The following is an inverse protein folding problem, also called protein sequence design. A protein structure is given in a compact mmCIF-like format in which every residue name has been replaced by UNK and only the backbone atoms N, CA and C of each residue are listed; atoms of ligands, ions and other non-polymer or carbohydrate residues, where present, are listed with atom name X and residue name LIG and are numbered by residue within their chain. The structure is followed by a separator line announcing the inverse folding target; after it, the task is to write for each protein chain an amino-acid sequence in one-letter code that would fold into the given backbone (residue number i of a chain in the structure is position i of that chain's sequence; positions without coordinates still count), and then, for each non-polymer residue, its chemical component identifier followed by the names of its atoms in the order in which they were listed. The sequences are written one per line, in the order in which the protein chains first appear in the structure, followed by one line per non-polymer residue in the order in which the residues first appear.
data_IF_858530632089
#
_entry.id   IF_858530632089
#
_cell.length_a   1.000
_cell.length_b   1.000
_cell.length_c   1.000
_cell.angle_alpha   90.00
_cell.angle_beta   90.00
_cell.angle_gamma   90.00
#
_symmetry.space_group_name_H-M   'P 1'
#
loop_
_entity.id
_entity.type
_entity.pdbx_description
1 polymer ?
#
# COMPACT_ATOMS: atom_id res chain seq x y z
N UNK A 1 -59.13 -17.68 -29.69
CA UNK A 1 -59.12 -18.69 -28.97
C UNK A 1 -58.27 -18.36 -28.60
N UNK A 2 -57.49 -17.50 -27.32
CA UNK A 2 -55.94 -17.53 -27.15
C UNK A 2 -56.14 -17.08 -25.57
N UNK A 3 -55.79 -18.05 -24.87
CA UNK A 3 -55.70 -18.40 -23.42
C UNK A 3 -54.46 -17.27 -22.88
N UNK A 4 -55.29 -16.36 -22.12
CA UNK A 4 -54.72 -15.37 -21.24
C UNK A 4 -53.77 -16.28 -20.15
N UNK A 5 -52.50 -17.02 -20.10
CA UNK A 5 -52.07 -17.70 -18.93
C UNK A 5 -51.92 -16.27 -17.61
N UNK A 6 -52.94 -16.10 -16.77
CA UNK A 6 -52.16 -15.63 -15.50
C UNK A 6 -51.07 -16.57 -15.31
N UNK A 7 -49.87 -15.95 -15.07
CA UNK A 7 -49.09 -15.88 -14.23
C UNK A 7 -48.78 -15.28 -12.63
N UNK A 8 -49.59 -15.79 -12.09
CA UNK A 8 -49.95 -15.25 -10.68
C UNK A 8 -48.83 -16.23 -9.83
N UNK A 9 -47.49 -15.57 -10.16
CA UNK A 9 -46.39 -16.30 -9.22
C UNK A 9 -46.18 -16.46 -7.84
N UNK A 10 -47.37 -17.27 -6.97
CA UNK A 10 -47.49 -16.71 -5.52
C UNK A 10 -46.15 -17.20 -5.00
N UNK A 11 -45.18 -16.12 -4.62
CA UNK A 11 -44.10 -16.41 -4.32
C UNK A 11 -44.54 -16.41 -2.31
N UNK A 12 -44.28 -17.85 -2.64
CA UNK A 12 -44.57 -18.10 -0.67
C UNK A 12 -44.03 -16.87 -0.13
N UNK A 13 -44.34 -16.19 1.23
CA UNK A 13 -44.14 -15.03 2.01
C UNK A 13 -43.13 -15.87 2.72
N UNK A 14 -41.88 -16.03 3.31
CA UNK A 14 -41.04 -16.47 3.78
C UNK A 14 -41.71 -16.87 5.09
N UNK A 15 -42.46 -15.74 5.51
CA UNK A 15 -43.10 -16.10 7.05
C UNK A 15 -43.73 -16.89 7.37
N UNK A 16 -44.28 -17.70 6.73
CA UNK A 16 -45.24 -19.11 6.63
C UNK A 16 -44.20 -20.28 6.47
N UNK A 17 -43.44 -19.99 6.21
CA UNK A 17 -42.18 -21.30 6.09
C UNK A 17 -41.54 -21.93 7.25
N UNK A 18 -41.62 -23.39 7.42
CA UNK A 18 -40.49 -23.44 8.48
C UNK A 18 -39.47 -23.61 8.94
N UNK A 19 -38.83 -23.21 9.68
CA UNK A 19 -37.61 -22.77 10.09
C UNK A 19 -36.99 -23.47 9.42
N UNK A 20 -36.13 -22.99 8.77
CA UNK A 20 -34.51 -24.04 7.72
C UNK A 20 -33.94 -23.13 7.05
N UNK A 21 -33.38 -23.76 5.97
CA UNK A 21 -32.26 -22.76 4.91
C UNK A 21 -33.21 -22.16 3.88
N UNK A 22 -34.87 -22.89 3.69
CA UNK A 22 -35.49 -22.56 2.73
C UNK A 22 -36.11 -21.33 2.69
N UNK A 23 -36.62 -21.14 4.48
CA UNK A 23 -36.80 -20.07 4.83
C UNK A 23 -36.20 -19.02 4.67
N UNK A 24 -34.84 -19.59 5.30
CA UNK A 24 -33.63 -18.18 5.36
C UNK A 24 -33.25 -17.77 4.07
N UNK A 25 -32.74 -18.23 3.10
CA UNK A 25 -32.47 -17.61 1.71
C UNK A 25 -33.63 -17.04 1.20
N UNK A 26 -35.11 -17.81 1.46
CA UNK A 26 -36.44 -16.69 1.12
C UNK A 26 -36.43 -15.41 1.74
N UNK A 27 -36.08 -15.09 3.39
CA UNK A 27 -35.52 -14.26 4.01
C UNK A 27 -34.62 -13.08 3.48
N UNK A 28 -33.54 -13.40 3.49
CA UNK A 28 -32.53 -12.62 2.28
C UNK A 28 -33.03 -12.45 0.92
N UNK A 29 -33.69 -12.99 0.57
CA UNK A 29 -34.24 -12.24 -0.82
C UNK A 29 -35.81 -11.35 -0.44
N UNK A 30 -35.92 -10.94 0.98
CA UNK A 30 -37.01 -10.60 0.70
C UNK A 30 -36.89 -8.72 1.08
N UNK A 31 -38.25 -8.34 0.92
CA UNK A 31 -38.06 -6.47 0.93
C UNK A 31 -37.18 -6.46 2.73
N UNK A 32 -37.81 -6.71 3.74
CA UNK A 32 -37.26 -6.80 4.63
C UNK A 32 -35.91 -6.74 5.37
N UNK A 33 -35.32 -7.81 4.45
CA UNK A 33 -33.98 -7.97 4.49
C UNK A 33 -33.22 -6.44 3.70
N UNK A 34 -33.66 -6.34 2.75
CA UNK A 34 -33.64 -5.43 1.62
C UNK A 34 -32.81 -4.35 2.06
N UNK A 35 -34.43 -3.39 3.09
CA UNK A 35 -34.43 -2.45 3.99
C UNK A 35 -33.40 -2.28 5.30
N UNK A 36 -32.77 -3.53 5.86
CA UNK A 36 -31.88 -3.48 6.87
C UNK A 36 -30.52 -3.78 6.22
N UNK A 37 -30.25 -3.90 4.87
CA UNK A 37 -29.10 -3.88 4.23
C UNK A 37 -28.85 -2.54 3.99
N UNK A 38 -29.67 -1.68 3.37
CA UNK A 38 -29.56 -0.67 2.61
C UNK A 38 -29.25 0.63 4.54
N UNK A 39 -30.09 0.13 5.45
CA UNK A 39 -29.52 1.21 6.94
C UNK A 39 -28.40 0.73 7.60
N UNK A 40 -27.38 -0.76 7.56
CA UNK A 40 -26.31 -1.05 7.33
C UNK A 40 -24.99 -0.37 6.71
N UNK A 41 -25.92 -0.31 5.49
CA UNK A 41 -24.88 0.82 4.30
C UNK A 41 -24.90 2.11 4.83
N UNK A 42 -25.92 2.45 4.72
CA UNK A 42 -25.76 4.15 5.50
C UNK A 42 -25.56 4.35 6.24
N UNK A 43 -25.14 3.40 7.78
CA UNK A 43 -25.17 3.86 8.61
C UNK A 43 -23.06 3.91 8.72
N UNK A 44 -22.79 2.67 7.43
CA UNK A 44 -21.05 2.94 7.27
C UNK A 44 -20.63 3.43 6.19
N UNK A 45 -21.82 3.95 5.69
CA UNK A 45 -21.35 4.93 5.01
C UNK A 45 -20.69 4.04 3.43
N UNK A 46 -20.82 3.15 3.04
CA UNK A 46 -20.72 2.59 2.22
C UNK A 46 -19.45 1.89 2.25
N UNK A 47 -18.71 1.38 3.53
CA UNK A 47 -17.45 1.21 3.81
C UNK A 47 -17.67 -0.38 4.69
N UNK A 48 -16.76 -1.08 4.48
CA UNK A 48 -16.69 -2.10 5.39
C UNK A 48 -16.18 -1.75 6.94
N UNK A 49 -16.93 -2.49 8.26
CA UNK A 49 -16.66 -1.61 9.32
C UNK A 49 -15.45 -2.47 10.23
N UNK A 50 -14.79 -3.71 9.68
CA UNK A 50 -14.17 -4.18 9.94
C UNK A 50 -12.75 -4.15 9.83
N UNK A 51 -12.55 -3.67 8.12
CA UNK A 51 -11.13 -3.32 7.82
C UNK A 51 -11.24 -1.77 7.59
N UNK A 52 -12.09 -1.34 7.29
CA UNK A 52 -12.02 0.42 7.90
C UNK A 52 -11.52 0.83 6.19
N UNK A 53 -11.45 0.23 5.17
CA UNK A 53 -10.89 0.82 4.14
C UNK A 53 -11.67 0.01 3.23
N UNK A 54 -12.34 -0.89 2.51
CA UNK A 54 -12.73 -1.56 1.33
C UNK A 54 -14.08 -1.16 1.20
N UNK A 55 -15.03 -1.48 0.18
CA UNK A 55 -16.47 -1.13 0.02
C UNK A 55 -17.30 -1.71 0.67
N UNK A 56 -18.29 -1.73 1.15
CA UNK A 56 -19.11 -3.02 1.97
C UNK A 56 -19.90 -3.38 0.61
N UNK A 57 -19.63 -4.92 0.55
CA UNK A 57 -20.05 -5.80 -0.67
C UNK A 57 -21.45 -6.80 0.39
N UNK A 58 -21.52 -7.06 1.70
CA UNK A 58 -21.68 -8.32 2.63
C UNK A 58 -22.34 -7.69 3.83
N UNK A 59 -23.61 -8.13 4.38
CA UNK A 59 -23.91 -7.78 5.70
C UNK A 59 -23.99 -9.23 6.37
N UNK A 60 -22.76 -8.67 7.36
CA UNK A 60 -22.47 -10.27 8.61
C UNK A 60 -23.00 -10.31 9.79
N UNK A 61 -24.23 -11.45 10.34
CA UNK A 61 -24.31 -11.45 11.88
C UNK A 61 -23.39 -11.84 12.57
N UNK A 62 -23.31 -10.87 13.82
CA UNK A 62 -22.83 -10.87 14.64
C UNK A 62 -23.34 -11.92 15.66
N UNK A 63 -24.79 -11.95 15.57
CA UNK A 63 -25.08 -12.81 16.28
C UNK A 63 -26.36 -13.10 15.50
N UNK A 64 -27.41 -14.71 15.65
CA UNK A 64 -28.39 -15.05 15.51
C UNK A 64 -29.52 -15.10 16.26
N UNK A 65 -29.43 -14.54 17.28
CA UNK A 65 -30.31 -14.75 18.65
C UNK A 65 -31.68 -13.96 18.16
N UNK A 66 -31.54 -13.12 17.36
CA UNK A 66 -32.95 -12.45 16.98
C UNK A 66 -33.27 -12.89 15.04
N UNK A 67 -32.60 -13.80 14.53
CA UNK A 67 -33.26 -14.09 13.50
C UNK A 67 -34.22 -13.87 12.95
N UNK A 68 -34.63 -13.52 11.52
CA UNK A 68 -35.56 -12.89 10.84
C UNK A 68 -36.64 -11.51 11.59
N UNK A 69 -35.67 -10.84 12.80
CA UNK A 69 -36.14 -10.19 13.55
C UNK A 69 -34.78 -8.84 14.20
N UNK A 70 -33.52 -9.55 13.36
CA UNK A 70 -32.54 -8.44 13.42
C UNK A 70 -32.40 -7.46 13.74
N UNK A 71 -31.26 -6.87 14.85
CA UNK A 71 -31.60 -4.96 15.36
C UNK A 71 -30.16 -4.90 14.39
N UNK A 72 -30.42 -3.71 14.08
CA UNK A 72 -28.95 -2.57 12.96
C UNK A 72 -27.55 -3.26 13.59
N UNK A 73 -27.46 -3.01 15.44
CA UNK A 73 -26.70 -3.75 16.14
C UNK A 73 -26.37 -4.98 15.66
N UNK A 74 -27.21 -6.22 15.48
CA UNK A 74 -26.78 -7.52 15.30
C UNK A 74 -25.98 -7.58 13.78
N UNK A 75 -26.05 -6.77 13.07
CA UNK A 75 -25.36 -6.79 11.81
C UNK A 75 -24.21 -5.76 11.77
N UNK A 76 -23.35 -6.16 10.73
CA UNK A 76 -21.87 -5.14 10.82
C UNK A 76 -21.77 -5.54 8.94
N UNK A 77 -21.40 -4.53 8.56
CA UNK A 77 -21.16 -3.74 6.98
C UNK A 77 -19.28 -4.58 6.49
N UNK A 78 -19.69 -5.19 5.76
CA UNK A 78 -18.25 -6.10 5.06
C UNK A 78 -17.66 -5.98 4.18
N UNK A 79 -16.74 -5.81 4.02
CA UNK A 79 -16.22 -6.27 2.69
C UNK A 79 -16.49 -7.91 2.02
N UNK A 80 -16.25 -8.17 0.61
CA UNK A 80 -15.95 -9.79 0.19
C UNK A 80 -14.80 -10.32 1.38
N UNK A 81 -13.46 -9.77 1.33
CA UNK A 81 -12.44 -10.23 1.59
C UNK A 81 -12.19 -10.57 3.35
N UNK A 82 -12.90 -9.58 4.14
CA UNK A 82 -13.14 -9.85 5.18
C UNK A 82 -14.30 -10.68 5.88
N UNK A 83 -15.31 -10.55 5.08
CA UNK A 83 -16.30 -11.45 5.20
C UNK A 83 -15.57 -13.53 5.15
N UNK A 84 -15.08 -13.26 3.81
CA UNK A 84 -14.63 -14.66 3.54
C UNK A 84 -13.34 -14.81 4.69
N UNK A 85 -12.67 -14.08 5.38
CA UNK A 85 -11.67 -14.54 6.49
C UNK A 85 -12.68 -14.76 7.50
N UNK A 86 -13.75 -14.17 8.02
CA UNK A 86 -14.33 -14.22 9.00
C UNK A 86 -15.02 -15.58 8.94
N UNK A 87 -15.62 -16.04 7.93
CA UNK A 87 -16.12 -17.58 7.78
C UNK A 87 -15.22 -18.88 6.91
N UNK A 88 -13.73 -18.29 7.45
CA UNK A 88 -12.62 -19.37 7.25
C UNK A 88 -12.54 -19.89 5.50
N UNK A 89 -12.99 -19.23 4.77
CA UNK A 89 -12.57 -19.09 3.28
C UNK A 89 -11.28 -18.70 2.83
N UNK A 90 -10.76 -17.76 3.66
CA UNK A 90 -9.63 -17.31 3.22
C UNK A 90 -8.74 -17.36 4.13
N UNK A 91 -7.58 -17.32 4.51
CA UNK A 91 -6.50 -17.27 5.50
C UNK A 91 -6.03 -15.73 5.23
N UNK A 92 -6.67 -14.72 4.57
CA UNK A 92 -6.53 -12.94 4.10
C UNK A 92 -7.23 -12.11 5.11
N UNK A 93 -6.50 -11.82 6.49
CA UNK A 93 -7.67 -10.57 6.72
C UNK A 93 -7.06 -9.14 6.59
N UNK A 94 -7.96 -8.51 5.91
CA UNK A 94 -7.48 -7.56 5.61
C UNK A 94 -7.27 -6.33 6.66
N UNK A 95 -7.83 -6.63 7.91
CA UNK A 95 -8.07 -5.73 8.85
C UNK A 95 -6.73 -5.79 9.96
N UNK A 96 -5.89 -6.81 9.06
CA UNK A 96 -4.67 -6.59 10.08
C UNK A 96 -3.59 -6.43 8.89
N UNK A 97 -4.17 -6.94 7.62
CA UNK A 97 -3.16 -6.06 6.66
C UNK A 97 -3.50 -4.39 6.28
N UNK A 98 -4.02 -4.13 7.35
CA UNK A 98 -4.69 -2.60 7.54
C UNK A 98 -3.94 -1.16 6.33
N UNK A 99 -4.31 -0.16 6.02
CA UNK A 99 -3.44 1.18 5.11
C UNK A 99 -3.01 1.68 6.40
N UNK A 100 -2.06 1.87 6.67
CA UNK A 100 -1.18 3.49 7.44
C UNK A 100 -2.48 4.52 6.96
N UNK A 101 -2.33 5.45 8.05
CA UNK A 101 -2.80 7.02 7.71
C UNK A 101 -1.25 7.88 7.82
N UNK A 102 -1.56 8.85 7.21
CA UNK A 102 -0.72 10.19 6.95
C UNK A 102 -1.73 11.31 6.31
N UNK A 103 -1.71 12.12 7.43
CA UNK A 103 -2.81 13.07 7.60
C UNK A 103 -4.04 12.87 6.79
N UNK A 104 -4.91 11.78 7.55
CA UNK A 104 -5.77 11.02 7.45
C UNK A 104 -6.02 10.49 5.96
N UNK A 105 -5.03 10.31 5.23
CA UNK A 105 -5.08 9.94 3.90
C UNK A 105 -4.43 7.94 4.32
N UNK A 106 -4.80 7.49 3.21
CA UNK A 106 -4.98 5.63 3.41
C UNK A 106 -3.52 5.79 2.91
N UNK A 107 -2.97 4.67 3.34
CA UNK A 107 -1.48 4.39 2.92
C UNK A 107 -1.40 2.61 2.57
N UNK A 108 -1.13 2.24 1.69
CA UNK A 108 -0.72 1.01 1.50
C UNK A 108 0.50 0.64 0.83
N UNK A 109 0.90 1.59 -0.02
CA UNK A 109 1.62 1.61 -1.31
C UNK A 109 2.88 2.64 -0.66
N UNK A 110 3.98 2.85 -0.49
CA UNK A 110 5.24 3.84 -0.45
C UNK A 110 6.02 3.85 -1.97
N UNK A 111 6.32 5.03 -1.87
CA UNK A 111 7.74 5.45 -2.60
C UNK A 111 9.22 6.52 -1.77
N UNK A 112 10.12 5.49 -2.29
CA UNK A 112 11.19 6.53 -1.06
C UNK A 112 12.31 7.43 -1.96
N UNK A 113 11.94 8.98 -1.81
CA UNK A 113 12.79 9.60 -2.86
C UNK A 113 14.02 9.94 -1.64
N UNK A 114 14.94 10.24 -2.67
CA UNK A 114 16.19 10.65 -1.66
C UNK A 114 17.49 10.03 -2.70
N UNK A 115 18.71 10.76 -2.62
CA UNK A 115 19.79 10.64 -3.19
C UNK A 115 20.27 9.18 -2.84
N UNK A 116 20.60 8.65 -4.02
CA UNK A 116 21.05 6.71 -4.17
C UNK A 116 22.38 6.55 -4.17
N UNK A 117 23.28 7.59 -2.86
CA UNK A 117 25.08 7.14 -3.07
C UNK A 117 25.10 7.13 -1.97
N UNK A 118 26.44 6.07 -1.49
CA UNK A 118 26.89 5.67 0.06
C UNK A 118 25.62 4.84 1.09
N UNK A 119 25.98 3.89 1.45
CA UNK A 119 25.01 3.22 2.28
C UNK A 119 23.46 3.15 2.00
N UNK A 120 22.95 2.19 2.18
CA UNK A 120 21.76 1.72 1.94
C UNK A 120 20.78 1.94 2.72
N UNK A 121 20.70 3.01 3.19
CA UNK A 121 19.46 3.93 3.93
C UNK A 121 18.00 3.20 3.57
N UNK A 122 17.80 2.81 2.74
CA UNK A 122 16.75 2.30 2.33
C UNK A 122 16.57 1.20 2.86
N UNK A 123 17.29 -0.15 2.72
CA UNK A 123 17.41 -1.04 3.69
C UNK A 123 17.15 -0.98 5.24
N UNK A 124 17.17 0.38 5.84
CA UNK A 124 16.89 0.75 7.01
C UNK A 124 15.27 0.41 7.26
N UNK A 125 14.41 0.96 5.98
CA UNK A 125 13.53 0.75 5.85
C UNK A 125 12.78 -0.47 5.62
N UNK A 126 13.25 -1.03 3.95
CA UNK A 126 12.29 -2.01 3.14
C UNK A 126 13.70 -2.97 3.33
N UNK A 127 13.48 -3.54 4.59
CA UNK A 127 14.73 -4.82 4.80
C UNK A 127 14.42 -5.73 4.34
N UNK A 128 15.46 -7.00 3.73
CA UNK A 128 15.62 -7.48 3.41
C UNK A 128 15.03 -7.76 1.49
N UNK A 129 15.16 -6.68 0.96
CA UNK A 129 14.71 -6.27 -0.29
C UNK A 129 15.81 -6.93 -1.00
N UNK A 130 17.15 -6.70 -1.05
CA UNK A 130 18.39 -7.28 -1.52
C UNK A 130 18.62 -8.90 -1.17
N UNK A 131 17.52 -9.32 -0.37
CA UNK A 131 17.82 -11.03 -0.52
C UNK A 131 16.20 -11.63 -0.46
N UNK A 132 15.44 -11.29 -0.88
CA UNK A 132 14.47 -12.01 -1.28
C UNK A 132 13.95 -11.57 -2.59
N UNK A 133 13.41 -12.39 -3.39
CA UNK A 133 12.85 -12.83 -4.88
C UNK A 133 12.36 -11.28 -5.28
N UNK A 134 12.33 -10.50 -4.63
CA UNK A 134 12.10 -8.80 -5.40
C UNK A 134 13.07 -7.98 -5.80
N UNK A 135 14.20 -8.05 -5.05
CA UNK A 135 15.17 -7.47 -5.75
C UNK A 135 15.73 -8.25 -7.34
N UNK A 136 16.19 -7.19 -8.22
CA UNK A 136 17.17 -7.57 -9.15
C UNK A 136 18.05 -8.85 -8.97
N UNK A 137 18.75 -9.35 -7.85
CA UNK A 137 19.25 -10.24 -8.20
C UNK A 137 18.48 -11.47 -7.99
N UNK A 138 17.49 -11.77 -8.22
CA UNK A 138 16.51 -13.12 -8.37
C UNK A 138 16.20 -12.79 -10.41
N UNK A 139 16.96 -13.74 -10.64
CA UNK A 139 16.50 -14.21 -12.12
C UNK A 139 15.42 -13.63 -12.63
N UNK A 140 14.35 -14.07 -12.05
CA UNK A 140 12.46 -13.96 -12.39
C UNK A 140 12.16 -12.45 -12.62
N UNK A 141 12.89 -11.33 -11.87
CA UNK A 141 12.33 -9.86 -10.87
C UNK A 141 13.49 -9.15 -12.07
N UNK A 142 14.64 -9.93 -12.83
CA UNK A 142 15.37 -9.16 -13.81
C UNK A 142 14.32 -9.27 -15.03
N UNK A 143 14.15 -10.71 -15.32
CA UNK A 143 13.27 -11.38 -16.59
C UNK A 143 11.83 -10.25 -16.91
N UNK A 144 11.02 -10.39 -15.82
CA UNK A 144 9.79 -9.56 -15.46
C UNK A 144 10.13 -7.84 -16.10
N UNK A 145 10.96 -7.61 -15.28
CA UNK A 145 11.10 -6.03 -15.73
C UNK A 145 12.23 -5.99 -17.42
N UNK A 146 12.60 -6.85 -17.53
CA UNK A 146 13.55 -6.55 -18.96
C UNK A 146 11.83 -6.97 -20.19
N UNK A 147 10.89 -7.39 -19.57
CA UNK A 147 9.89 -7.41 -20.66
C UNK A 147 8.80 -6.23 -20.41
N UNK A 148 8.78 -6.04 -19.14
CA UNK A 148 7.95 -4.92 -19.11
C UNK A 148 8.28 -3.65 -19.22
N UNK A 149 9.77 -3.43 -18.63
CA UNK A 149 10.53 -1.98 -18.71
C UNK A 149 9.80 -1.47 -17.19
N UNK A 150 9.50 -2.07 -16.30
CA UNK A 150 8.45 -1.08 -15.43
C UNK A 150 9.10 -1.71 -13.85
N UNK A 151 9.20 -1.27 -12.72
CA UNK A 151 9.58 -1.76 -11.72
C UNK A 151 8.33 -2.70 -11.13
N UNK A 152 9.12 -3.74 -10.55
CA UNK A 152 8.13 -4.47 -9.70
C UNK A 152 7.97 -4.07 -8.57
N UNK A 153 6.77 -4.40 -7.61
CA UNK A 153 6.35 -3.89 -6.58
C UNK A 153 7.04 -4.96 -5.35
N UNK A 154 7.50 -4.92 -4.31
CA UNK A 154 7.90 -5.87 -3.35
C UNK A 154 6.75 -4.98 -2.42
N UNK A 155 6.23 -6.63 -2.19
CA UNK A 155 5.00 -6.48 -1.46
C UNK A 155 5.62 -6.85 0.12
N UNK A 156 4.83 -6.47 0.94
CA UNK A 156 4.91 -5.89 2.64
C UNK A 156 6.29 -5.21 2.76
N UNK A 157 7.22 -4.68 2.01
CA UNK A 157 8.43 -4.38 2.19
C UNK A 157 8.99 -3.85 3.73
N UNK A 158 7.66 -2.99 4.21
CA UNK A 158 8.15 -2.38 4.99
C UNK A 158 7.30 -2.02 6.27
N UNK A 159 7.09 -1.86 7.63
CA UNK A 159 6.08 -2.20 9.06
C UNK A 159 5.94 -0.50 9.21
N UNK A 160 4.28 -0.08 9.17
CA UNK A 160 3.93 0.82 10.01
C UNK A 160 3.48 1.02 10.86
N UNK A 161 3.40 -0.02 11.74
CA UNK A 161 3.55 -0.19 12.88
C UNK A 161 1.99 -0.95 13.25
N UNK A 162 1.86 -1.56 14.57
CA UNK A 162 0.79 -2.22 14.81
C UNK A 162 -0.14 -3.12 13.92
N UNK A 163 1.11 -4.08 13.48
CA UNK A 163 1.02 -5.16 12.24
C UNK A 163 0.32 -4.72 10.78
N UNK A 164 0.25 -3.51 10.88
CA UNK A 164 0.75 -2.95 9.30
C UNK A 164 1.59 -2.87 8.48
N UNK A 165 1.71 -4.07 7.27
CA UNK A 165 2.81 -3.59 6.36
C UNK A 165 2.36 -2.99 4.69
N UNK A 166 3.24 -2.18 4.89
CA UNK A 166 2.82 -1.48 3.44
C UNK A 166 3.93 -2.20 2.12
N UNK A 167 3.21 -1.78 0.79
CA UNK A 167 3.93 -2.33 -0.15
C UNK A 167 5.13 -1.18 -0.91
N UNK A 168 5.98 -1.79 -1.04
CA UNK A 168 7.41 -0.79 -1.95
C UNK A 168 7.01 -0.66 -3.68
N UNK A 169 6.72 0.07 -4.45
CA UNK A 169 6.92 0.64 -5.87
C UNK A 169 8.10 1.29 -6.50
N UNK A 170 8.82 1.56 -5.67
CA UNK A 170 10.11 2.00 -6.06
C UNK A 170 10.49 3.20 -5.81
N UNK A 171 11.62 3.75 -5.45
CA UNK A 171 12.72 3.49 -7.16
C UNK A 171 13.59 2.26 -6.63
N UNK A 172 13.61 1.26 -7.80
CA UNK A 172 14.30 0.39 -7.40
C UNK A 172 15.55 0.67 -7.37
N UNK A 173 16.84 -0.06 -6.35
CA UNK A 173 18.05 0.05 -6.40
C UNK A 173 18.90 -1.67 -6.09
N UNK A 174 19.92 -1.45 -6.16
CA UNK A 174 20.69 -2.84 -6.27
C UNK A 174 21.89 -2.52 -5.13
N UNK A 175 21.60 -3.13 -4.08
CA UNK A 175 22.86 -3.59 -3.04
C UNK A 175 24.42 -3.98 -3.30
N UNK A 176 23.68 -4.80 -4.40
CA UNK A 176 25.01 -5.62 -5.11
C UNK A 176 26.40 -5.50 -5.56
N UNK A 177 26.64 -4.24 -5.02
CA UNK A 177 28.39 -3.44 -5.17
C UNK A 177 29.09 -3.67 -4.56
N UNK A 178 29.04 -4.96 -3.41
CA UNK A 178 30.17 -5.46 -3.20
C UNK A 178 32.02 -4.75 -3.89
N UNK A 179 31.97 -4.01 -2.85
CA UNK A 179 33.33 -2.77 -3.08
C UNK A 179 33.98 -2.84 -5.01
N UNK A 180 32.65 -3.08 -5.49
CA UNK A 180 33.45 -2.38 -7.33
C UNK A 180 32.08 -1.61 -8.08
N UNK A 181 31.15 -1.45 -7.56
CA UNK A 181 30.36 -0.59 -8.17
C UNK A 181 29.73 0.21 -7.11
N UNK A 182 30.52 1.11 -6.62
CA UNK A 182 30.53 1.83 -5.32
C UNK A 182 30.20 3.09 -6.75
N UNK A 183 29.37 3.77 -5.88
CA UNK A 183 29.64 5.17 -6.38
C UNK A 183 30.60 5.68 -6.26
N UNK A 184 32.17 5.06 -5.88
CA UNK A 184 32.97 6.07 -5.87
C UNK A 184 34.09 6.38 -7.29
N UNK A 185 32.59 6.21 -8.44
CA UNK A 185 33.32 6.44 -10.09
C UNK A 185 32.52 7.21 -10.53
N UNK A 186 31.09 7.23 -10.13
CA UNK A 186 29.91 8.03 -10.49
C UNK A 186 29.18 8.81 -9.70
N UNK A 187 28.86 9.97 -9.86
CA UNK A 187 27.25 10.71 -9.48
C UNK A 187 26.56 9.97 -10.36
N UNK A 188 26.09 9.15 -10.26
CA UNK A 188 24.71 8.43 -10.45
C UNK A 188 23.27 8.93 -10.27
N UNK A 189 22.55 8.99 -11.64
CA UNK A 189 21.57 10.34 -11.34
C UNK A 189 20.65 8.98 -10.01
N UNK A 190 19.91 9.75 -9.95
CA UNK A 190 18.25 9.46 -9.14
C UNK A 190 17.76 8.35 -9.96
N UNK A 191 17.23 6.88 -9.04
CA UNK A 191 16.65 5.83 -9.63
C UNK A 191 17.78 5.03 -10.69
N UNK A 192 19.08 5.35 -11.20
CA UNK A 192 19.90 4.61 -12.02
C UNK A 192 19.83 2.96 -11.40
N UNK A 193 19.52 2.24 -12.51
CA UNK A 193 19.59 0.91 -12.46
C UNK A 193 21.44 0.56 -13.24
N UNK A 194 22.02 0.10 -12.86
CA UNK A 194 23.24 -0.20 -13.02
C UNK A 194 22.93 -1.88 -13.80
N UNK A 195 22.39 -1.88 -14.56
CA UNK A 195 22.26 -3.39 -15.58
C UNK A 195 23.14 -4.07 -16.36
N UNK A 196 24.64 -2.86 -15.92
CA UNK A 196 25.58 -3.91 -17.45
C UNK A 196 26.66 -3.86 -15.67
N UNK A 197 26.88 -5.58 -15.97
CA UNK A 197 28.24 -5.68 -15.35
C UNK A 197 29.16 -5.45 -17.02
N UNK A 198 29.46 -4.15 -17.25
CA UNK A 198 30.32 -3.81 -18.28
C UNK A 198 31.15 -2.82 -18.02
N UNK A 199 32.15 -2.72 -18.91
CA UNK A 199 33.26 -1.70 -18.54
C UNK A 199 32.99 -0.41 -18.70
N UNK A 200 33.46 0.49 -17.68
CA UNK A 200 33.05 2.00 -17.80
C UNK A 200 32.39 3.23 -18.53
N UNK A 201 32.92 3.02 -19.88
CA UNK A 201 32.81 3.75 -21.27
C UNK A 201 31.64 3.37 -21.72
N UNK A 202 30.56 2.07 -21.79
CA UNK A 202 29.67 1.71 -21.91
C UNK A 202 28.72 1.85 -21.12
N UNK A 203 28.42 2.79 -20.04
CA UNK A 203 27.74 3.07 -18.29
C UNK A 203 27.35 4.32 -18.62
N UNK A 204 27.99 5.79 -19.67
CA UNK A 204 27.46 6.94 -19.95
C UNK A 204 26.00 7.30 -19.95
N UNK A 205 24.64 7.61 -19.43
CA UNK A 205 23.62 7.74 -19.26
C UNK A 205 23.40 8.10 -20.66
N UNK A 206 22.40 7.61 -21.48
CA UNK A 206 22.41 7.79 -22.86
C UNK A 206 20.82 8.74 -22.42
N UNK A 207 20.49 9.94 -23.51
CA UNK A 207 18.95 10.02 -23.45
C UNK A 207 18.06 9.57 -23.19
N UNK A 208 18.29 8.02 -24.03
CA UNK A 208 17.30 6.88 -23.77
C UNK A 208 16.78 6.56 -22.34
N UNK A 209 17.75 6.19 -21.70
CA UNK A 209 18.03 5.76 -20.36
C UNK A 209 17.26 6.47 -19.75
N UNK A 210 17.45 8.33 -19.80
CA UNK A 210 16.65 8.79 -18.83
C UNK A 210 14.95 8.92 -19.22
N UNK A 211 14.90 8.88 -19.92
CA UNK A 211 13.52 8.39 -20.68
C UNK A 211 13.15 7.04 -19.90
N UNK A 212 13.29 6.44 -20.31
CA UNK A 212 13.27 5.29 -19.62
C UNK A 212 13.15 4.88 -18.07
N UNK A 213 14.00 5.95 -17.39
CA UNK A 213 13.79 5.98 -15.87
C UNK A 213 12.82 7.20 -15.26
N UNK A 214 12.60 8.27 -16.42
CA UNK A 214 11.58 9.26 -15.94
C UNK A 214 10.08 8.30 -16.21
N UNK A 215 9.93 7.50 -17.23
CA UNK A 215 8.64 6.87 -17.33
C UNK A 215 8.42 5.60 -16.50
N UNK A 216 9.43 5.09 -15.41
CA UNK A 216 9.27 3.89 -14.36
C UNK A 216 9.02 5.08 -13.49
N UNK A 217 9.44 6.21 -13.24
CA UNK A 217 9.49 7.17 -11.47
C UNK A 217 7.68 7.33 -12.02
N UNK A 218 7.39 7.89 -13.31
CA UNK A 218 5.87 8.19 -12.92
C UNK A 218 5.44 7.05 -12.60
N UNK A 219 5.39 5.83 -13.14
CA UNK A 219 4.57 4.53 -13.57
C UNK A 219 4.52 4.37 -11.54
N UNK A 220 5.68 4.65 -10.90
CA UNK A 220 5.84 4.09 -9.56
C UNK A 220 5.21 5.67 -8.92
N UNK A 221 5.25 6.48 -8.98
CA UNK A 221 4.65 7.92 -8.16
C UNK A 221 3.34 7.72 -8.43
N UNK A 222 2.43 7.44 -9.49
CA UNK A 222 1.12 7.13 -9.60
C UNK A 222 0.72 6.06 -8.89
N UNK A 223 1.18 4.58 -8.54
CA UNK A 223 1.02 3.84 -7.95
C UNK A 223 0.95 4.22 -6.11
N UNK A 224 2.41 5.36 -5.80
CA UNK A 224 2.38 4.95 -4.52
C UNK A 224 1.39 5.55 -4.10
N UNK A 225 0.62 5.29 -2.50
CA UNK A 225 -0.55 6.52 -1.77
C UNK A 225 1.05 6.98 -0.45
N UNK A 226 2.15 7.12 -0.25
CA UNK A 226 2.75 7.77 0.11
C UNK A 226 4.23 7.97 -0.66
N UNK A 227 4.81 9.42 -0.70
CA UNK A 227 6.14 9.38 -0.94
C UNK A 227 6.97 9.87 0.22
N UNK A 228 7.68 9.28 0.94
CA UNK A 228 8.64 9.80 1.67
C UNK A 228 10.13 9.71 1.11
N UNK A 229 10.21 10.98 1.48
CA UNK A 229 11.35 11.44 1.09
C UNK A 229 12.44 11.68 2.08
N UNK A 230 13.67 10.94 1.99
CA UNK A 230 15.04 11.58 2.55
C UNK A 230 16.08 11.82 2.33
N UNK A 231 16.57 13.20 3.24
CA UNK A 231 16.99 14.15 2.30
C UNK A 231 18.35 14.15 3.61
N UNK A 232 18.94 13.74 2.83
CA UNK A 232 20.53 13.95 3.89
C UNK A 232 21.89 14.69 3.24
N UNK A 233 21.72 15.09 1.76
CA UNK A 233 22.21 16.04 1.00
C UNK A 233 21.71 17.45 0.67
N UNK A 234 22.66 18.23 -0.02
CA UNK A 234 21.86 19.42 -0.43
C UNK A 234 21.84 19.45 -2.02
N UNK A 235 22.12 18.25 -3.07
CA UNK A 235 22.02 18.26 -4.34
C UNK A 235 21.06 16.88 -4.24
N UNK A 236 20.13 16.83 -3.94
CA UNK A 236 19.39 16.17 -4.02
C UNK A 236 18.30 16.09 -5.10
N UNK A 237 18.67 17.05 -6.72
CA UNK A 237 17.78 17.70 -7.24
C UNK A 237 16.75 17.03 -7.65
N UNK A 238 17.04 15.48 -8.09
CA UNK A 238 16.02 14.47 -8.61
C UNK A 238 15.14 14.59 -7.54
N UNK A 239 15.36 14.39 -6.02
CA UNK A 239 13.84 14.17 -5.16
C UNK A 239 13.48 15.04 -4.94
N UNK A 240 13.34 16.69 -5.20
CA UNK A 240 13.08 18.09 -4.86
C UNK A 240 12.13 17.52 -6.23
N UNK A 241 12.41 17.65 -7.28
CA UNK A 241 11.99 17.16 -8.75
C UNK A 241 9.97 16.25 -8.26
N UNK A 242 10.86 15.13 -7.64
CA UNK A 242 9.64 13.68 -7.41
C UNK A 242 8.90 14.46 -6.36
N UNK A 243 9.30 15.36 -5.50
CA UNK A 243 8.45 16.34 -4.23
C UNK A 243 7.32 16.47 -5.17
N UNK A 244 7.91 17.56 -5.62
CA UNK A 244 6.88 18.13 -7.05
C UNK A 244 5.82 17.40 -7.61
N UNK A 245 6.39 16.62 -8.26
CA UNK A 245 5.66 15.63 -9.23
C UNK A 245 4.46 14.67 -8.03
N UNK A 246 4.93 14.49 -6.97
CA UNK A 246 4.02 13.58 -5.52
C UNK A 246 2.86 14.27 -5.09
N UNK A 247 3.54 16.14 -5.01
CA UNK A 247 2.51 16.88 -4.70
C UNK A 247 1.40 17.29 -6.19
N UNK A 248 1.60 17.21 -6.85
CA UNK A 248 1.08 17.76 -8.06
C UNK A 248 -0.16 16.32 -8.22
N UNK A 249 0.30 15.20 -8.09
CA UNK A 249 -0.42 14.08 -7.93
C UNK A 249 -0.74 13.70 -7.14
N UNK A 250 -1.06 15.00 -5.88
CA UNK A 250 -1.62 14.70 -4.60
C UNK A 250 -1.78 13.82 -3.42
N UNK A 251 -0.44 12.90 -3.36
CA UNK A 251 -0.21 11.94 -2.97
C UNK A 251 0.20 12.28 -1.29
N UNK A 252 -0.02 11.49 -0.48
CA UNK A 252 0.69 11.83 0.96
C UNK A 252 2.45 12.51 0.69
N UNK A 253 3.07 13.15 1.22
CA UNK A 253 4.24 13.75 1.04
C UNK A 253 4.33 13.41 2.59
N UNK A 254 5.93 13.04 2.94
CA UNK A 254 6.39 12.81 4.26
C UNK A 254 8.19 13.18 3.87
N UNK A 255 8.50 14.54 4.68
CA UNK A 255 9.83 14.80 3.79
C UNK A 255 10.95 14.70 5.84
N UNK A 256 12.10 13.50 5.36
CA UNK A 256 12.69 13.24 6.54
C UNK A 256 13.96 14.03 6.03
N UNK A 257 14.47 14.72 6.87
CA UNK A 257 16.05 15.02 7.01
C UNK A 257 16.84 14.62 8.16
N UNK A 258 18.10 14.42 7.66
CA UNK A 258 19.23 14.18 8.13
C UNK A 258 19.65 15.19 9.70
N UNK A 259 19.51 14.84 10.67
CA UNK A 259 20.05 15.53 11.86
C UNK A 259 21.49 16.53 10.86
N UNK A 260 22.17 16.19 9.89
CA UNK A 260 23.12 17.44 9.42
C UNK A 260 22.24 18.31 8.30
N UNK A 261 21.35 18.11 8.27
CA UNK A 261 20.54 18.98 7.02
C UNK A 261 19.91 19.88 7.78
N UNK A 262 20.27 21.39 7.48
CA UNK A 262 19.44 22.35 7.86
C UNK A 262 18.53 22.74 6.81
N UNK A 263 16.67 21.94 7.84
CA UNK A 263 15.80 21.76 6.93
C UNK A 263 15.17 23.06 6.51
N UNK A 264 15.68 24.47 6.96
CA UNK A 264 15.02 25.45 6.35
C UNK A 264 15.71 25.94 5.05
N UNK A 265 16.72 25.26 4.80
CA UNK A 265 17.09 25.82 3.52
C UNK A 265 15.67 24.73 2.43
N UNK A 266 14.99 23.95 2.74
CA UNK A 266 14.13 23.45 2.02
C UNK A 266 12.87 23.73 2.80
N UNK A 267 12.66 24.71 2.48
CA UNK A 267 11.52 25.58 3.31
C UNK A 267 10.38 25.34 2.22
N UNK A 268 10.48 25.12 1.15
CA UNK A 268 9.38 25.20 0.01
C UNK A 268 9.25 23.92 -0.03
N UNK A 269 10.16 22.93 -0.36
CA UNK A 269 9.88 21.47 -0.29
C UNK A 269 9.03 21.13 1.01
N UNK A 270 9.52 21.28 1.84
CA UNK A 270 9.01 21.28 3.24
C UNK A 270 7.63 21.55 3.76
N UNK A 271 7.02 22.58 2.97
CA UNK A 271 5.70 23.07 3.12
C UNK A 271 4.80 22.44 2.24
N UNK A 272 5.02 21.72 1.02
CA UNK A 272 4.49 20.99 0.56
C UNK A 272 4.19 19.18 1.47
N UNK A 273 4.84 19.27 2.24
CA UNK A 273 5.20 17.94 3.14
C UNK A 273 3.48 17.56 3.87
N UNK A 274 2.84 16.76 4.37
CA UNK A 274 1.82 16.46 5.04
C UNK A 274 2.81 16.34 6.81
N UNK A 275 4.01 16.19 6.64
CA UNK A 275 4.65 15.56 7.76
C UNK A 275 6.12 15.90 7.59
N UNK A 276 6.68 16.81 8.21
CA UNK A 276 8.21 16.95 8.68
C UNK A 276 8.66 16.41 9.68
N UNK A 277 10.18 15.48 9.34
CA UNK A 277 10.82 14.63 10.56
C UNK A 277 12.63 15.19 10.69
N UNK A 278 12.82 15.32 11.58
CA UNK A 278 14.35 14.87 11.50
C UNK A 278 15.08 13.84 12.44
N UNK A 279 15.38 13.11 11.39
CA UNK A 279 16.10 11.78 12.44
C UNK A 279 17.53 12.25 11.95
N UNK A 280 18.53 10.78 12.82
CA UNK A 280 19.93 10.63 12.47
C UNK A 280 20.37 9.38 11.29
N UNK A 281 19.35 8.88 11.42
CA UNK A 281 18.42 7.74 9.45
C UNK A 281 17.42 7.69 9.52
N UNK A 282 17.64 7.08 8.45
CA UNK A 282 16.52 7.20 7.40
C UNK A 282 15.13 6.05 8.45
N UNK A 283 15.44 4.98 9.13
CA UNK A 283 14.87 3.70 9.76
C UNK A 283 14.07 4.63 10.99
N UNK A 284 15.41 5.67 11.47
CA UNK A 284 14.64 6.37 12.95
C UNK A 284 13.56 7.46 12.52
N UNK A 285 13.79 8.22 11.42
CA UNK A 285 12.88 8.80 10.60
C UNK A 285 11.34 8.16 10.81
N UNK A 286 11.75 6.88 9.77
CA UNK A 286 10.40 6.44 9.62
C UNK A 286 9.84 5.80 10.59
N UNK A 287 10.35 4.95 11.75
CA UNK A 287 9.72 4.62 13.10
C UNK A 287 8.94 5.93 13.52
N UNK A 288 9.89 6.98 13.43
CA UNK A 288 8.93 7.99 13.97
C UNK A 288 7.54 8.82 13.40
N UNK A 289 7.52 8.76 11.93
CA UNK A 289 6.43 8.92 11.15
C UNK A 289 5.49 8.13 11.56
N UNK A 290 5.85 6.25 11.72
CA UNK A 290 4.55 5.46 11.84
C UNK A 290 4.66 5.25 13.53
N UNK A 291 4.88 5.73 14.54
CA UNK A 291 5.17 6.12 15.93
C UNK A 291 5.62 4.64 16.45
N UNK A 292 6.37 3.84 15.51
CA UNK A 292 6.61 2.50 15.76
C UNK A 292 7.80 2.83 17.18
N UNK A 293 7.92 1.95 18.07
CA UNK A 293 8.86 2.36 19.71
C UNK A 293 10.19 1.68 18.80
N UNK A 294 11.11 2.14 19.01
CA UNK A 294 12.41 1.86 18.94
C UNK A 294 13.06 0.77 19.26
N UNK A 295 12.66 0.19 20.66
CA UNK A 295 13.14 -1.13 20.90
C UNK A 295 12.10 -2.16 20.34
N UNK A 296 11.22 -2.10 19.66
CA UNK A 296 10.83 -3.56 19.12
C UNK A 296 11.68 -4.21 17.70
N UNK A 297 12.19 -3.02 16.97
CA UNK A 297 12.86 -3.81 15.82
C UNK A 297 14.52 -4.42 16.31
N UNK A 298 14.66 -4.44 17.61
CA UNK A 298 15.32 -5.94 18.00
C UNK A 298 15.53 -7.64 17.88
N UNK A 299 13.57 -7.04 18.63
CA UNK A 299 13.15 -8.51 18.78
C UNK A 299 12.58 -9.27 17.53
N UNK A 300 12.26 -8.66 16.51
CA UNK A 300 11.68 -8.91 15.37
C UNK A 300 13.00 -9.68 14.32
N UNK A 301 14.26 -9.10 14.75
CA UNK A 301 15.38 -9.47 13.82
C UNK A 301 16.07 -10.84 14.30
N UNK A 302 15.06 -11.63 15.38
CA UNK A 302 15.85 -13.08 15.67
C UNK A 302 14.72 -14.30 15.80
N UNK A 303 13.33 -13.65 15.00
CA UNK A 303 12.13 -14.88 14.87
C UNK A 303 12.41 -14.84 13.74
#
# INVERSE_FOLDING_TARGET
MVVRLHEKEFAMEWKSMPDGKEKYNAYLCSREWSVLKEAVKERSRGVCERCNANEMDHVHHLTYIRKYRERIEDLRAMCKECHDFTHGKSDYDPAIYGYGRIAGKFVGTFYLAGKITGADWRDEIVRDWSQENHSPHNYEAMYEYEKSKLWAVAHRAASAGNGVMLDYVGPWWSPGAGGHSTSLWFDSPHAYLCTACGDAESLKPTPDLFVELRANIDVALNRADLVFAWIDSTDCFGTLVELGVAAAKKKAIVVAFSDKIDAKEFWLAASYAHQVVVAKTAGEAWASVWGIATKQVEQEAKA
#
